data_IF_238781039573
#
_entry.id   IF_238781039573
#
_cell.length_a   1.000
_cell.length_b   1.000
_cell.length_c   1.000
_cell.angle_alpha   90.00
_cell.angle_beta   90.00
_cell.angle_gamma   90.00
#
_symmetry.space_group_name_H-M   'P 1'
#
loop_
_entity.id
_entity.type
_entity.pdbx_description
1 polymer ?
#
# COMPACT_ATOMS: atom_id res chain seq x y z
N UNK A 1 -14.30 -52.37 23.59
CA UNK A 1 -15.19 -51.64 22.29
C UNK A 1 -13.97 -51.23 21.38
N UNK A 2 -13.28 -51.67 20.46
CA UNK A 2 -11.76 -51.46 19.46
C UNK A 2 -12.86 -51.61 18.08
N UNK A 3 -12.21 -50.13 17.33
CA UNK A 3 -12.43 -49.61 16.38
C UNK A 3 -10.87 -50.07 16.12
N UNK A 4 -11.10 -50.76 14.56
CA UNK A 4 -9.85 -50.77 13.91
C UNK A 4 -9.95 -49.73 12.00
N UNK A 5 -9.35 -49.48 11.82
CA UNK A 5 -9.13 -49.09 10.12
C UNK A 5 -10.07 -48.43 9.49
N UNK A 6 -9.39 -47.46 8.00
CA UNK A 6 -8.43 -47.65 7.73
C UNK A 6 -8.21 -46.21 6.26
N UNK A 7 -7.14 -45.86 6.80
CA UNK A 7 -6.70 -44.73 5.55
C UNK A 7 -6.38 -45.42 4.45
N UNK A 8 -7.31 -44.91 3.24
CA UNK A 8 -6.61 -45.59 2.14
C UNK A 8 -5.88 -44.70 1.27
N UNK A 9 -4.65 -44.85 1.08
CA UNK A 9 -3.44 -44.41 0.06
C UNK A 9 -3.85 -44.63 -1.05
N UNK A 10 -3.99 -43.40 -1.88
CA UNK A 10 -4.29 -43.07 -3.21
C UNK A 10 -2.88 -42.38 -3.57
N UNK A 11 -2.20 -43.73 -4.66
CA UNK A 11 -1.29 -43.98 -5.65
C UNK A 11 -1.71 -43.31 -6.82
N UNK A 12 -1.34 -41.80 -6.94
CA UNK A 12 -1.42 -41.42 -8.20
C UNK A 12 -0.35 -41.50 -9.13
N UNK A 13 -0.24 -42.32 -10.08
CA UNK A 13 0.51 -42.76 -11.03
C UNK A 13 0.91 -41.58 -12.17
N UNK A 14 2.06 -40.82 -12.19
CA UNK A 14 2.41 -39.89 -12.98
C UNK A 14 2.72 -40.50 -14.52
N UNK A 15 2.14 -40.30 -15.16
CA UNK A 15 2.29 -41.06 -16.57
C UNK A 15 2.68 -39.45 -16.98
N UNK A 16 4.40 -39.54 -17.22
CA UNK A 16 5.02 -38.73 -17.95
C UNK A 16 5.09 -39.55 -19.34
N UNK A 17 4.53 -38.62 -20.37
CA UNK A 17 4.06 -38.01 -20.98
C UNK A 17 5.07 -37.19 -22.01
N UNK A 18 6.26 -37.44 -22.43
CA UNK A 18 7.41 -36.76 -23.22
C UNK A 18 6.55 -36.47 -24.16
N UNK A 19 6.40 -35.09 -24.72
CA UNK A 19 6.08 -34.68 -25.56
C UNK A 19 7.34 -34.56 -26.66
N UNK A 20 7.40 -35.03 -27.85
CA UNK A 20 8.38 -34.95 -28.80
C UNK A 20 8.83 -33.31 -28.76
N UNK A 21 10.01 -33.46 -28.97
CA UNK A 21 10.94 -32.00 -29.00
C UNK A 21 10.79 -31.39 -30.68
N UNK A 22 9.69 -30.73 -30.92
CA UNK A 22 9.98 -29.86 -32.25
C UNK A 22 11.35 -29.43 -32.19
N UNK A 23 11.50 -30.42 -33.46
CA UNK A 23 12.80 -29.84 -34.07
C UNK A 23 12.77 -28.83 -34.91
N UNK A 24 13.01 -27.44 -34.37
CA UNK A 24 12.48 -26.36 -35.21
C UNK A 24 13.75 -26.51 -36.60
N UNK A 25 13.64 -27.07 -37.37
CA UNK A 25 14.21 -26.76 -38.91
C UNK A 25 13.73 -25.40 -39.35
N UNK A 26 14.43 -24.49 -39.32
CA UNK A 26 14.67 -23.63 -40.32
C UNK A 26 14.43 -23.99 -41.73
N UNK A 27 13.03 -23.58 -42.75
CA UNK A 27 12.99 -23.90 -43.78
C UNK A 27 13.78 -22.57 -45.24
N UNK A 28 15.25 -23.23 -45.24
CA UNK A 28 15.68 -22.22 -46.34
C UNK A 28 15.04 -22.40 -47.37
N UNK A 29 14.35 -21.57 -48.25
CA UNK A 29 13.37 -21.86 -49.44
C UNK A 29 14.67 -20.54 -50.38
N UNK A 30 15.11 -21.40 -51.15
CA UNK A 30 15.93 -20.96 -52.40
C UNK A 30 15.37 -20.37 -53.67
N UNK A 31 14.82 -18.82 -53.37
CA UNK A 31 15.00 -18.50 -54.63
C UNK A 31 15.95 -18.13 -55.90
N UNK A 32 15.80 -18.90 -56.90
CA UNK A 32 16.97 -18.74 -57.93
C UNK A 32 17.26 -18.12 -58.78
N UNK A 33 16.55 -16.80 -58.14
CA UNK A 33 16.66 -15.32 -59.59
C UNK A 33 17.31 -14.48 -58.20
N UNK A 34 17.29 -14.46 -57.20
CA UNK A 34 17.69 -13.39 -55.94
C UNK A 34 18.83 -13.58 -55.24
N UNK A 35 20.30 -13.29 -55.39
CA UNK A 35 21.05 -13.22 -54.80
C UNK A 35 20.86 -12.52 -53.46
N UNK A 36 19.26 -12.70 -52.87
CA UNK A 36 19.25 -12.09 -51.32
C UNK A 36 18.38 -12.98 -50.79
N UNK A 37 19.64 -13.47 -49.60
CA UNK A 37 19.06 -14.16 -48.49
C UNK A 37 18.22 -13.37 -47.67
N UNK A 38 16.46 -13.23 -48.12
CA UNK A 38 15.25 -12.37 -47.03
C UNK A 38 15.72 -13.46 -45.28
N UNK A 39 15.86 -13.03 -44.42
CA UNK A 39 15.66 -13.52 -43.14
C UNK A 39 14.49 -13.02 -43.06
N UNK A 40 13.25 -13.93 -42.90
CA UNK A 40 12.09 -13.95 -42.49
C UNK A 40 12.39 -14.53 -41.22
N UNK A 41 12.81 -13.83 -39.93
CA UNK A 41 12.66 -14.19 -38.79
C UNK A 41 11.17 -14.30 -38.05
N UNK A 42 10.74 -15.50 -38.21
CA UNK A 42 9.26 -15.88 -37.58
C UNK A 42 9.37 -15.21 -36.67
N UNK A 43 8.62 -14.34 -37.21
CA UNK A 43 7.55 -13.30 -35.68
C UNK A 43 6.68 -14.45 -35.32
N UNK A 44 7.43 -15.34 -34.32
CA UNK A 44 6.24 -16.57 -33.64
C UNK A 44 5.17 -15.03 -32.72
N UNK A 45 3.77 -15.82 -32.82
CA UNK A 45 2.91 -15.30 -32.46
C UNK A 45 3.06 -15.15 -30.86
N UNK A 46 3.19 -13.96 -30.34
CA UNK A 46 3.61 -14.02 -28.33
C UNK A 46 3.18 -15.03 -27.94
N UNK A 47 3.66 -15.71 -27.19
CA UNK A 47 3.00 -17.05 -26.51
C UNK A 47 2.23 -16.46 -25.57
N UNK A 48 0.97 -17.16 -25.66
CA UNK A 48 -0.23 -16.45 -24.71
C UNK A 48 0.32 -16.49 -23.00
N UNK A 49 1.47 -17.74 -22.55
CA UNK A 49 1.86 -17.46 -21.33
C UNK A 49 2.70 -16.24 -21.32
N UNK A 50 3.12 -15.81 -22.21
CA UNK A 50 3.85 -13.92 -22.02
C UNK A 50 2.80 -13.37 -21.76
N UNK A 51 1.84 -13.17 -21.40
CA UNK A 51 0.81 -12.07 -21.19
C UNK A 51 0.92 -11.59 -19.80
N UNK A 52 1.16 -10.45 -19.23
CA UNK A 52 1.04 -9.87 -17.91
C UNK A 52 0.00 -10.59 -17.05
N UNK A 53 0.26 -10.85 -15.96
CA UNK A 53 -0.70 -11.68 -15.33
C UNK A 53 -1.57 -10.21 -14.78
N UNK A 54 -3.22 -10.52 -15.01
CA UNK A 54 -3.88 -9.38 -14.12
C UNK A 54 -4.05 -8.89 -12.87
N UNK A 55 -3.80 -7.42 -12.80
CA UNK A 55 -3.93 -7.14 -11.27
C UNK A 55 -4.22 -7.54 -10.29
N UNK A 56 -4.15 -7.70 -9.03
CA UNK A 56 -4.98 -7.93 -8.04
C UNK A 56 -6.32 -7.50 -8.04
N UNK A 57 -7.26 -8.32 -7.59
CA UNK A 57 -8.31 -7.47 -7.14
C UNK A 57 -8.77 -6.61 -6.04
N UNK A 58 -8.96 -5.24 -5.96
CA UNK A 58 -9.08 -4.16 -4.92
C UNK A 58 -10.11 -4.48 -4.12
N UNK A 59 -9.40 -4.62 -2.57
CA UNK A 59 -10.24 -5.39 -1.73
C UNK A 59 -10.51 -6.93 -1.13
N UNK A 60 -9.94 -7.90 -2.43
CA UNK A 60 -9.71 -8.88 -1.96
C UNK A 60 -8.72 -9.55 -0.99
N UNK A 61 -8.94 -10.34 -0.51
CA UNK A 61 -8.40 -11.02 0.86
C UNK A 61 -6.59 -11.53 0.56
N UNK A 62 -6.08 -11.12 1.28
CA UNK A 62 -4.31 -11.40 1.10
C UNK A 62 -3.50 -10.23 0.04
N UNK A 63 -4.39 -10.10 -0.54
CA UNK A 63 -3.94 -8.84 -1.87
C UNK A 63 -2.96 -7.69 -0.61
N UNK A 64 -1.68 -7.33 -1.52
CA UNK A 64 -0.79 -6.27 -0.78
C UNK A 64 -0.85 -5.56 -1.87
N UNK A 65 -0.53 -4.26 -1.03
CA UNK A 65 -0.74 -2.85 -1.82
C UNK A 65 0.34 -1.75 -1.28
N UNK A 66 0.73 -0.59 -1.89
CA UNK A 66 1.49 0.20 -1.74
C UNK A 66 0.54 1.69 -1.86
N UNK A 67 1.03 2.95 -0.93
CA UNK A 67 0.53 3.80 -1.75
C UNK A 67 1.50 5.05 -0.96
N UNK A 68 1.27 5.97 -1.40
CA UNK A 68 2.76 7.63 -1.80
C UNK A 68 1.14 7.65 -1.40
N UNK A 69 1.08 9.14 -0.37
CA UNK A 69 0.31 10.21 -0.26
C UNK A 69 1.24 11.05 0.60
N UNK A 70 0.75 12.66 -0.01
CA UNK A 70 1.03 14.07 0.53
C UNK A 70 -0.44 14.33 1.52
N UNK A 71 -0.03 15.34 2.56
CA UNK A 71 -1.37 15.64 3.32
C UNK A 71 -0.68 16.65 3.92
N UNK A 72 -1.37 17.60 4.15
CA UNK A 72 -1.53 19.09 5.15
C UNK A 72 -2.28 18.87 6.14
N UNK A 73 -2.20 19.63 7.63
CA UNK A 73 -2.67 19.68 8.79
C UNK A 73 -2.86 21.06 9.15
N UNK A 74 -3.84 21.30 10.16
CA UNK A 74 -4.18 22.32 10.50
C UNK A 74 -4.60 22.00 11.87
N UNK A 75 -3.90 22.79 13.01
CA UNK A 75 -4.18 22.34 14.75
C UNK A 75 -5.41 23.12 14.38
N UNK A 76 -6.73 22.68 15.41
CA UNK A 76 -7.77 22.97 16.11
C UNK A 76 -7.89 23.36 17.34
N UNK A 77 -7.02 23.31 18.71
CA UNK A 77 -7.10 23.54 20.28
C UNK A 77 -6.32 24.35 20.40
N UNK A 78 -5.42 24.45 20.09
CA UNK A 78 -4.64 26.50 20.16
C UNK A 78 -4.79 27.01 19.42
N UNK A 79 -4.49 28.58 19.95
CA UNK A 79 -5.03 30.02 19.71
C UNK A 79 -4.12 30.32 18.09
N UNK A 80 -2.75 29.86 18.63
CA UNK A 80 -1.76 29.62 17.96
C UNK A 80 -1.58 29.26 16.67
N UNK A 81 -2.07 30.04 15.57
CA UNK A 81 -2.28 28.97 13.73
C UNK A 81 -0.94 28.29 13.28
N UNK A 82 -1.30 26.98 13.96
CA UNK A 82 -0.62 26.13 13.38
C UNK A 82 -0.47 24.80 12.39
N UNK A 83 0.32 24.52 11.20
CA UNK A 83 0.28 23.95 10.49
C UNK A 83 1.18 22.79 10.19
N UNK A 84 0.65 21.95 9.71
CA UNK A 84 1.69 20.67 9.40
C UNK A 84 1.40 20.23 7.72
N UNK A 85 2.76 19.36 7.20
CA UNK A 85 3.03 19.17 6.26
C UNK A 85 3.67 17.56 6.05
N UNK A 86 2.96 16.66 5.74
CA UNK A 86 2.75 15.03 5.53
C UNK A 86 3.29 14.50 4.05
N UNK A 87 4.43 13.64 4.04
CA UNK A 87 4.59 13.10 2.98
C UNK A 87 5.06 11.74 3.64
N UNK A 88 3.85 10.19 3.04
CA UNK A 88 4.04 9.31 3.79
C UNK A 88 3.46 8.22 2.52
N UNK A 89 4.32 6.86 2.91
CA UNK A 89 4.13 5.42 2.40
C UNK A 89 3.62 4.95 3.28
N UNK A 90 3.13 4.12 2.51
CA UNK A 90 1.96 3.01 3.14
C UNK A 90 2.05 1.53 2.49
N UNK A 91 2.67 0.17 3.25
CA UNK A 91 2.45 -0.60 2.81
C UNK A 91 1.31 -1.60 3.55
N UNK A 92 0.46 -2.43 2.98
CA UNK A 92 -0.36 -2.95 3.13
C UNK A 92 -1.29 -4.29 2.72
N UNK A 93 -2.07 -4.46 3.55
CA UNK A 93 -2.92 -5.88 3.11
C UNK A 93 -4.07 -6.22 3.70
N UNK A 94 -4.83 -7.03 2.95
CA UNK A 94 -6.52 -7.12 2.95
C UNK A 94 -6.22 -8.68 3.78
N UNK A 95 -6.33 -8.32 5.23
CA UNK A 95 -6.50 -9.15 6.22
C UNK A 95 -7.79 -10.08 5.71
N UNK A 96 -8.65 -9.09 5.90
CA UNK A 96 -10.11 -10.03 5.24
C UNK A 96 -10.92 -8.81 4.11
N UNK A 97 -11.81 -9.66 3.59
CA UNK A 97 -12.31 -8.66 2.06
C UNK A 97 -12.71 -7.15 2.57
N UNK A 98 -12.07 -6.31 1.61
CA UNK A 98 -12.71 -5.01 2.51
C UNK A 98 -11.72 -4.67 3.88
N UNK A 99 -10.94 -5.46 4.85
CA UNK A 99 -10.31 -5.11 5.47
C UNK A 99 -8.98 -5.12 5.82
N UNK A 100 -8.47 -3.89 5.51
CA UNK A 100 -6.89 -3.54 5.25
C UNK A 100 -6.04 -3.37 6.76
N UNK A 101 -4.51 -3.96 6.52
CA UNK A 101 -4.24 -3.69 7.59
C UNK A 101 -2.93 -3.11 7.04
N UNK A 102 -2.79 -1.89 7.33
CA UNK A 102 -1.45 -0.72 6.89
C UNK A 102 -0.44 -0.34 8.20
N UNK A 103 0.82 -0.23 7.41
CA UNK A 103 1.91 -0.15 8.21
C UNK A 103 2.70 0.93 7.32
N UNK A 104 2.74 2.67 7.99
CA UNK A 104 3.01 3.50 7.41
C UNK A 104 4.70 4.18 7.87
N UNK A 105 5.49 4.90 6.95
CA UNK A 105 6.01 5.79 7.50
C UNK A 105 5.88 6.66 6.79
N UNK A 106 6.00 8.00 7.69
CA UNK A 106 6.13 9.23 7.44
C UNK A 106 7.21 10.10 7.38
N UNK A 107 7.01 11.53 6.55
CA UNK A 107 8.00 12.70 6.98
C UNK A 107 6.93 14.02 7.16
N UNK A 108 7.25 14.68 8.42
CA UNK A 108 6.83 15.68 8.70
C UNK A 108 7.43 16.82 8.47
N UNK A 109 6.89 18.13 8.39
CA UNK A 109 7.17 19.61 9.27
C UNK A 109 6.15 20.28 9.37
N UNK A 110 6.53 20.26 10.92
CA UNK A 110 5.62 21.45 12.09
C UNK A 110 5.89 22.55 11.99
N UNK A 111 5.16 23.26 11.22
CA UNK A 111 4.79 25.07 11.36
C UNK A 111 4.33 25.19 12.91
N UNK A 112 4.90 25.76 13.74
CA UNK A 112 4.79 25.75 14.91
C UNK A 112 5.21 27.04 16.07
N UNK A 113 4.37 27.86 16.76
CA UNK A 113 4.61 28.56 18.09
C UNK A 113 5.73 28.07 18.21
N UNK A 114 7.21 28.43 18.87
CA UNK A 114 8.35 27.97 18.89
C UNK A 114 9.36 27.74 17.93
N UNK A 115 10.07 26.90 18.13
CA UNK A 115 10.66 25.89 16.96
C UNK A 115 9.94 25.46 15.70
N UNK A 116 10.32 25.25 14.91
CA UNK A 116 9.90 24.65 13.67
C UNK A 116 10.64 23.05 13.66
N UNK A 117 9.73 22.24 13.65
CA UNK A 117 10.12 20.71 13.29
C UNK A 117 9.76 20.10 12.13
N UNK A 118 11.22 19.04 12.11
CA UNK A 118 11.02 18.19 11.21
C UNK A 118 10.84 16.32 11.92
N UNK A 119 9.88 15.54 11.53
CA UNK A 119 10.19 14.60 12.56
C UNK A 119 9.44 13.32 11.19
N UNK A 120 9.93 12.62 11.69
CA UNK A 120 10.07 10.87 11.04
C UNK A 120 8.48 10.42 12.03
N UNK A 121 7.47 9.55 11.43
CA UNK A 121 6.55 8.80 12.20
C UNK A 121 6.09 7.25 11.51
N UNK A 122 6.50 6.38 12.70
CA UNK A 122 6.08 5.16 12.43
C UNK A 122 4.52 4.54 12.65
N UNK A 123 3.51 4.51 11.77
CA UNK A 123 2.45 3.71 12.29
C UNK A 123 1.97 2.77 11.51
N UNK A 124 1.15 2.02 13.12
CA UNK A 124 0.09 0.76 12.54
C UNK A 124 -1.56 1.25 12.56
N UNK A 125 -1.96 0.43 11.20
CA UNK A 125 -3.16 1.02 11.22
C UNK A 125 -4.29 0.27 10.86
N UNK A 126 -5.67 0.18 10.63
CA UNK A 126 -6.34 -0.46 9.48
C UNK A 126 -7.04 0.69 9.30
N UNK A 127 -7.62 -0.14 8.28
CA UNK A 127 -9.05 0.91 6.76
C UNK A 127 -9.59 -0.35 6.47
N UNK A 128 -11.03 0.30 6.71
CA UNK A 128 -12.43 -0.96 6.16
C UNK A 128 -12.70 0.16 5.08
N UNK A 129 -13.31 -0.40 4.22
CA UNK A 129 -13.79 -0.42 2.67
C UNK A 129 -15.29 -0.33 3.05
N UNK A 130 -15.86 0.18 3.54
CA UNK A 130 -17.11 -0.36 3.94
C UNK A 130 -18.32 0.25 3.12
N UNK A 131 -17.55 0.45 1.98
CA UNK A 131 -18.62 0.39 0.43
C UNK A 131 -17.56 0.06 -0.50
N UNK A 132 -16.99 -1.04 -0.87
CA UNK A 132 -16.57 -1.09 -2.52
C UNK A 132 -17.27 -1.76 -3.61
N UNK A 133 -17.37 -0.84 -4.53
CA UNK A 133 -17.98 -1.32 -6.24
C UNK A 133 -16.96 -1.77 -7.33
N UNK A 134 -15.46 -1.94 -6.88
CA UNK A 134 -14.22 -2.36 -7.45
C UNK A 134 -13.59 -0.68 -8.22
N UNK A 135 -13.93 -0.23 -8.91
CA UNK A 135 -13.86 1.16 -9.69
C UNK A 135 -13.73 2.11 -8.44
N UNK A 136 -14.50 1.77 -7.76
CA UNK A 136 -14.52 3.28 -6.49
C UNK A 136 -14.75 2.54 -4.80
N UNK A 137 -14.42 2.82 -3.52
CA UNK A 137 -14.38 2.96 -2.59
C UNK A 137 -14.47 3.75 -1.58
N UNK A 138 -15.04 3.96 -0.72
CA UNK A 138 -15.56 4.34 0.60
C UNK A 138 -14.39 3.88 1.90
N UNK A 139 -13.87 4.24 2.67
CA UNK A 139 -12.80 3.88 3.97
C UNK A 139 -13.59 4.84 4.81
N UNK A 140 -12.90 3.70 6.03
CA UNK A 140 -13.06 4.18 7.49
C UNK A 140 -11.33 4.42 7.79
N UNK A 141 -10.81 4.89 8.57
CA UNK A 141 -9.75 4.29 9.13
C UNK A 141 -8.96 4.78 10.30
N UNK A 142 -7.99 4.13 11.36
CA UNK A 142 -7.55 4.46 12.46
C UNK A 142 -6.60 3.78 12.75
N UNK A 143 -5.23 4.36 13.45
CA UNK A 143 -4.27 3.58 14.26
C UNK A 143 -3.60 4.43 15.03
N UNK A 144 -2.58 3.71 15.32
CA UNK A 144 -1.32 4.77 16.16
C UNK A 144 -0.01 4.74 15.94
N UNK A 145 0.84 5.62 16.00
CA UNK A 145 2.53 5.96 15.32
C UNK A 145 3.11 6.02 16.47
N UNK A 146 4.47 6.07 16.38
CA UNK A 146 5.21 6.99 17.24
C UNK A 146 6.06 7.57 16.14
N UNK A 147 6.17 9.33 16.55
CA UNK A 147 7.03 10.09 16.19
C UNK A 147 8.05 10.59 16.88
N UNK A 148 8.74 10.75 16.39
CA UNK A 148 10.58 11.17 16.68
C UNK A 148 10.84 12.74 15.92
N UNK A 149 11.22 13.52 16.49
CA UNK A 149 11.38 15.25 16.19
C UNK A 149 12.66 15.38 16.30
N UNK A 150 12.83 16.69 15.53
CA UNK A 150 13.73 17.58 15.67
C UNK A 150 14.12 18.40 16.76
N UNK A 151 13.18 18.45 17.11
CA UNK A 151 12.99 19.57 17.72
C UNK A 151 11.36 18.89 18.64
N UNK A 152 10.89 19.55 19.52
CA UNK A 152 10.32 19.59 20.57
C UNK A 152 8.42 19.60 19.84
N UNK A 153 7.57 18.99 20.11
CA UNK A 153 6.05 18.70 19.00
C UNK A 153 5.08 17.93 20.31
N UNK A 154 4.78 19.00 20.73
CA UNK A 154 4.53 20.55 19.95
C UNK A 154 5.57 21.08 21.17
N UNK A 155 5.38 22.06 20.75
CA UNK A 155 6.39 23.03 21.74
C UNK A 155 5.98 23.06 23.08
N UNK A 156 7.35 23.23 24.14
CA UNK A 156 7.24 22.85 25.36
C UNK A 156 7.01 21.20 25.88
N UNK A 157 6.79 20.72 24.91
CA UNK A 157 6.64 19.02 24.96
C UNK A 157 7.71 18.13 24.74
N UNK A 158 7.77 17.00 23.68
CA UNK A 158 9.14 15.97 23.57
C UNK A 158 9.20 16.23 22.32
N UNK A 159 10.63 15.44 21.55
CA UNK A 159 11.42 15.09 20.57
C UNK A 159 10.78 13.79 20.33
N UNK A 160 9.75 12.87 21.00
CA UNK A 160 9.20 11.82 21.25
C UNK A 160 7.68 11.39 21.36
N UNK A 161 6.93 11.17 20.80
CA UNK A 161 5.53 11.60 20.33
C UNK A 161 4.33 9.97 20.23
N UNK A 162 3.88 9.48 20.54
CA UNK A 162 2.70 9.04 20.24
C UNK A 162 1.78 9.71 19.52
N UNK A 163 0.92 9.40 18.12
CA UNK A 163 0.51 9.88 16.90
C UNK A 163 -1.32 9.12 16.97
N UNK A 164 -1.75 8.66 17.29
CA UNK A 164 -2.93 8.19 16.71
C UNK A 164 -3.70 9.01 16.36
N UNK A 165 -4.62 8.15 15.36
CA UNK A 165 -5.45 8.81 14.37
C UNK A 165 -6.65 8.36 14.12
N UNK A 166 -7.91 9.16 13.28
CA UNK A 166 -9.01 8.62 13.22
C UNK A 166 -9.62 9.12 11.55
N UNK A 167 -9.75 8.43 10.64
CA UNK A 167 -9.96 9.41 9.41
C UNK A 167 -10.91 8.37 8.37
N UNK A 168 -11.43 9.17 7.47
CA UNK A 168 -12.50 8.85 6.45
C UNK A 168 -11.92 9.68 4.80
N UNK A 169 -12.40 8.40 4.06
CA UNK A 169 -11.82 8.75 2.33
C UNK A 169 -12.54 8.14 1.52
N UNK A 170 -12.04 7.97 0.32
CA UNK A 170 -12.22 7.26 -0.55
C UNK A 170 -11.04 6.94 -1.73
N UNK A 171 -11.09 5.94 -2.36
CA UNK A 171 -10.23 5.31 -3.45
C UNK A 171 -11.27 5.31 -4.86
N UNK A 172 -9.91 5.41 -6.08
CA UNK A 172 -10.71 5.69 -7.40
C UNK A 172 -9.35 4.75 -8.28
N UNK A 173 -10.33 3.85 -8.88
CA UNK A 173 -9.80 3.36 -10.00
C UNK A 173 -8.65 4.10 -11.35
N UNK A 174 -7.51 4.06 -11.34
CA UNK A 174 -6.97 4.69 -12.44
C UNK A 174 -6.83 4.08 -13.72
N UNK A 175 -7.30 3.75 -14.94
CA UNK A 175 -7.34 2.93 -15.93
C UNK A 175 -7.23 1.29 -15.19
N UNK A 176 -6.77 0.21 -15.84
CA UNK A 176 -7.12 -1.20 -16.09
C UNK A 176 -5.71 -1.93 -15.21
N UNK A 177 -4.92 -1.43 -14.89
CA UNK A 177 -3.29 -1.72 -14.26
C UNK A 177 -3.55 -1.91 -12.50
N UNK A 178 -4.48 -1.61 -11.98
CA UNK A 178 -5.02 -1.51 -10.52
C UNK A 178 -4.62 -0.48 -9.61
N UNK A 179 -3.88 0.72 -10.52
CA UNK A 179 -3.64 1.62 -10.04
C UNK A 179 -4.86 2.34 -9.62
N UNK A 180 -4.55 3.38 -8.07
CA UNK A 180 -5.57 4.29 -8.08
C UNK A 180 -5.00 5.49 -6.96
N UNK A 181 -6.41 6.19 -7.33
CA UNK A 181 -6.34 7.94 -6.47
C UNK A 181 -6.40 7.38 -4.96
N UNK A 182 -5.73 8.02 -4.02
CA UNK A 182 -6.44 7.90 -2.79
C UNK A 182 -6.62 9.16 -2.23
N UNK A 183 -7.70 9.89 -1.56
CA UNK A 183 -7.87 10.88 -1.00
C UNK A 183 -8.76 10.71 0.13
N UNK A 184 -8.78 11.65 1.15
CA UNK A 184 -9.00 11.56 2.76
C UNK A 184 -8.88 13.10 3.30
N UNK A 185 -9.60 12.47 4.83
CA UNK A 185 -9.71 13.22 6.05
C UNK A 185 -9.11 12.44 7.04
N UNK A 186 -8.07 13.08 8.33
CA UNK A 186 -7.80 12.45 9.02
C UNK A 186 -7.82 13.67 10.44
N UNK A 187 -8.21 13.39 11.45
CA UNK A 187 -7.48 13.78 12.58
C UNK A 187 -6.31 13.07 13.43
N UNK A 188 -5.81 13.43 14.00
CA UNK A 188 -4.45 13.17 14.64
C UNK A 188 -4.32 13.70 15.81
N UNK A 189 -4.00 13.27 16.96
CA UNK A 189 -3.26 13.97 18.16
C UNK A 189 -1.72 13.04 18.41
N UNK A 190 -1.25 14.52 18.89
CA UNK A 190 0.46 13.97 19.35
C UNK A 190 0.30 14.47 20.63
N UNK A 191 0.83 13.51 21.38
CA UNK A 191 1.71 14.01 22.93
C UNK A 191 2.47 12.52 23.07
N UNK A 192 3.03 12.95 24.47
CA UNK A 192 3.74 12.04 24.68
C UNK A 192 3.31 10.98 25.67
N UNK A 193 1.59 11.17 26.00
CA UNK A 193 0.75 10.43 27.19
C UNK A 193 1.41 10.59 28.69
N UNK A 194 2.52 11.34 29.09
CA UNK A 194 2.62 11.80 29.85
C UNK A 194 3.87 11.03 30.71
N UNK A 195 4.35 10.50 29.85
CA UNK A 195 5.77 9.80 29.85
C UNK A 195 7.08 10.15 30.27
N UNK A 196 6.49 11.67 30.30
CA UNK A 196 7.54 13.06 30.90
C UNK A 196 7.14 13.55 31.67
N UNK A 197 5.99 13.50 32.47
CA UNK A 197 5.34 14.24 33.35
C UNK A 197 4.22 15.31 32.63
N UNK A 198 3.35 15.81 33.63
CA UNK A 198 1.99 16.35 33.15
C UNK A 198 2.40 17.92 32.28
N UNK A 199 3.50 18.62 33.28
CA UNK A 199 4.34 19.98 32.83
C UNK A 199 4.97 19.92 31.32
N UNK A 200 5.31 18.37 31.03
CA UNK A 200 5.80 18.43 28.98
C UNK A 200 4.73 17.41 28.22
N UNK A 201 3.98 17.37 28.72
CA UNK A 201 2.42 16.64 27.63
C UNK A 201 1.61 18.39 27.58
N UNK A 202 2.11 18.77 26.63
CA UNK A 202 1.29 19.25 25.41
C UNK A 202 0.93 18.57 24.94
N UNK A 203 -0.74 19.35 24.06
CA UNK A 203 -1.37 18.29 22.92
C UNK A 203 -1.49 19.00 21.91
N UNK A 204 -1.15 18.54 20.45
CA UNK A 204 -1.59 19.17 19.79
C UNK A 204 -2.30 17.93 18.94
N UNK A 205 -3.82 18.79 18.46
CA UNK A 205 -5.10 17.94 17.66
C UNK A 205 -5.11 18.75 16.27
N UNK A 206 -4.92 17.78 15.17
CA UNK A 206 -5.03 18.23 14.35
C UNK A 206 -5.86 17.27 13.08
N UNK A 207 -6.40 18.78 12.48
CA UNK A 207 -7.28 17.81 11.12
C UNK A 207 -6.46 17.91 9.93
N UNK A 208 -6.39 16.93 8.93
CA UNK A 208 -5.50 16.99 7.54
C UNK A 208 -6.35 15.96 6.58
N UNK A 209 -6.11 17.19 5.80
CA UNK A 209 -6.34 16.12 4.04
C UNK A 209 -5.41 16.13 3.51
N UNK A 210 -5.46 14.84 3.23
CA UNK A 210 -4.57 14.25 2.18
C UNK A 210 -4.88 13.40 0.86
N UNK A 211 -4.21 13.48 0.12
CA UNK A 211 -4.30 12.74 -1.13
C UNK A 211 -2.95 11.93 -2.24
N UNK A 212 -3.03 11.41 -2.51
CA UNK A 212 -1.70 9.99 -3.59
C UNK A 212 -2.54 9.28 -3.98
N UNK A 213 -1.57 8.45 -4.48
CA UNK A 213 -1.53 6.87 -5.54
C UNK A 213 -1.55 5.41 -4.60
N UNK A 214 -2.00 4.53 -5.02
CA UNK A 214 -1.35 3.44 -3.91
C UNK A 214 -1.72 2.34 -5.14
N UNK A 215 -1.37 1.48 -5.39
CA UNK A 215 -0.39 0.79 -6.13
C UNK A 215 -0.44 -1.03 -5.80
N UNK A 216 -0.70 -2.23 -6.84
CA UNK A 216 -1.12 -3.30 -6.25
C UNK A 216 0.74 -3.72 -6.51
N UNK A 217 1.14 -5.31 -5.78
CA UNK A 217 2.35 -5.52 -5.76
C UNK A 217 1.84 -6.77 -6.10
#
# INVERSE_FOLDING_TARGET
MTARSAAAACIAAFSTTLAPAATDAASLAFDADSTRIALHTRQDAPNPADAPAPPPVFGAKGTWWGSVHAGYARELTQPAEANDVNLAFTFSTFLETDFELMLQLGAWYFDQEGDNAGGLNFMLGFRWHFHNEGPRSLFLDGGVGLLASTDLVPDEGTGFNFMPFVGAGFTHAIGDDGLRFLAGVRWHHISNARIKGEERNPSRDGVMVYAGVQFPF
#
